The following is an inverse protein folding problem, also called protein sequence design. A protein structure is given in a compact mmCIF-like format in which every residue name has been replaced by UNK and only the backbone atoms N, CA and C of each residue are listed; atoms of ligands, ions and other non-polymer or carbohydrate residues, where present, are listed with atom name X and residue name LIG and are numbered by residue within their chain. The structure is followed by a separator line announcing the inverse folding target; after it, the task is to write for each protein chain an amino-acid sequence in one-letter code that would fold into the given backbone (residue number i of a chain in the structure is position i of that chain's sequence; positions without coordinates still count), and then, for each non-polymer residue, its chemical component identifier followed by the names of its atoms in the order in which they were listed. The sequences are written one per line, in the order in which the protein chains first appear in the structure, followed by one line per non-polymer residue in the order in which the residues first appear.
data_IF_200023062902
#
_entry.id   IF_200023062902
#
_cell.length_a   1.000
_cell.length_b   1.000
_cell.length_c   1.000
_cell.angle_alpha   90.00
_cell.angle_beta   90.00
_cell.angle_gamma   90.00
#
_symmetry.space_group_name_H-M   'P 1'
#
loop_
_entity.id
_entity.type
_entity.pdbx_description
1 polymer ?
#
# COMPACT_ATOMS: atom_id res chain seq x y z
N UNK A 1 -25.74 9.09 -10.64
CA UNK A 1 -25.31 9.00 -9.37
C UNK A 1 -23.91 9.19 -9.11
N UNK A 2 -24.20 9.39 -7.91
CA UNK A 2 -23.16 10.06 -7.03
C UNK A 2 -21.89 8.95 -7.37
N UNK A 3 -20.57 9.13 -7.20
CA UNK A 3 -19.46 8.14 -6.96
C UNK A 3 -19.14 8.56 -5.85
N UNK A 4 -19.41 7.87 -4.40
CA UNK A 4 -18.75 7.98 -3.23
C UNK A 4 -16.85 7.52 -3.38
N UNK A 5 -16.23 8.56 -3.10
CA UNK A 5 -14.73 8.06 -2.52
C UNK A 5 -14.55 7.97 -1.14
N UNK A 6 -14.20 6.47 -0.58
CA UNK A 6 -14.28 6.93 0.86
C UNK A 6 -12.49 6.36 1.21
N UNK A 7 -11.83 7.25 1.77
CA UNK A 7 -10.45 7.61 1.81
C UNK A 7 -10.23 6.35 3.00
N UNK A 8 -9.28 5.21 2.17
CA UNK A 8 -9.36 4.32 3.69
C UNK A 8 -8.10 4.54 4.48
N UNK A 9 -7.48 6.07 4.12
CA UNK A 9 -6.47 6.41 5.00
C UNK A 9 -6.30 7.65 5.09
N UNK A 10 -5.52 8.38 6.20
CA UNK A 10 -5.47 9.88 5.41
C UNK A 10 -3.74 10.18 5.85
N UNK A 11 -3.24 10.81 5.06
CA UNK A 11 -2.08 11.53 5.43
C UNK A 11 -1.38 11.36 6.61
N UNK A 12 -0.32 10.78 7.28
CA UNK A 12 -0.11 11.09 8.35
C UNK A 12 -0.25 9.68 8.99
N UNK A 13 -1.02 8.62 8.48
CA UNK A 13 -1.72 7.52 9.24
C UNK A 13 -0.52 6.44 8.63
N UNK A 14 -0.09 5.40 9.78
CA UNK A 14 0.76 4.36 9.57
C UNK A 14 0.04 2.91 9.16
N UNK A 15 0.53 2.67 8.11
CA UNK A 15 0.17 1.93 7.03
C UNK A 15 1.17 0.30 7.02
N UNK A 16 1.11 -0.66 6.52
CA UNK A 16 1.62 -1.52 6.65
C UNK A 16 2.46 -1.96 4.55
N UNK A 17 2.99 -2.20 4.43
CA UNK A 17 3.04 -2.07 2.77
C UNK A 17 3.97 -3.48 2.81
N UNK A 18 4.17 -4.07 1.51
CA UNK A 18 4.98 -4.94 0.96
C UNK A 18 5.95 -4.53 0.30
N UNK A 19 7.37 -4.81 0.13
CA UNK A 19 8.24 -4.21 -0.43
C UNK A 19 9.50 -5.18 -1.33
N UNK A 20 10.35 -5.12 -1.88
CA UNK A 20 11.12 -5.73 -2.50
C UNK A 20 12.11 -5.00 -3.74
N UNK A 21 12.26 -5.74 -4.86
CA UNK A 21 13.18 -5.74 -6.18
C UNK A 21 13.14 -6.83 -6.67
N UNK A 22 13.35 -6.55 -8.18
CA UNK A 22 13.44 -7.61 -8.90
C UNK A 22 12.26 -8.17 -9.88
N UNK A 23 10.80 -7.46 -9.12
CA UNK A 23 9.79 -8.21 -9.19
C UNK A 23 9.44 -9.40 -7.77
N UNK A 24 9.97 -9.08 -7.26
CA UNK A 24 10.20 -10.40 -5.79
C UNK A 24 9.28 -9.30 -4.93
N UNK A 25 8.64 -9.84 -3.91
CA UNK A 25 8.11 -8.99 -2.62
C UNK A 25 9.23 -10.00 -1.34
N UNK A 26 10.17 -9.18 -0.50
CA UNK A 26 10.89 -9.67 0.09
C UNK A 26 10.92 -8.57 1.54
N UNK A 27 10.08 -7.99 1.44
CA UNK A 27 9.87 -7.67 3.51
C UNK A 27 8.79 -7.16 3.44
N UNK A 28 8.35 -6.98 4.38
CA UNK A 28 7.18 -6.22 5.03
C UNK A 28 7.41 -5.27 6.24
N UNK A 29 7.12 -3.62 5.66
CA UNK A 29 7.35 -2.99 7.16
C UNK A 29 6.17 -2.04 7.07
N UNK A 30 6.75 -1.01 8.24
CA UNK A 30 5.11 0.34 8.62
C UNK A 30 5.97 1.36 7.94
N UNK A 31 5.12 2.44 7.42
CA UNK A 31 5.55 3.87 6.82
C UNK A 31 4.07 4.93 7.25
N UNK A 32 4.57 6.01 6.73
CA UNK A 32 3.34 6.66 7.22
C UNK A 32 2.87 7.04 5.90
N UNK A 33 2.27 7.37 5.05
CA UNK A 33 0.77 7.69 4.25
C UNK A 33 1.31 9.49 4.20
N UNK A 34 1.70 9.73 2.48
CA UNK A 34 2.05 10.67 2.95
C UNK A 34 1.13 11.61 1.53
N UNK A 35 0.48 10.81 0.94
CA UNK A 35 -0.57 11.45 -0.02
C UNK A 35 -1.31 10.08 -0.73
N UNK A 36 -3.27 10.21 -0.78
CA UNK A 36 -3.93 9.38 -0.90
C UNK A 36 -4.32 10.03 -2.37
N UNK A 37 -3.95 9.08 -3.38
CA UNK A 37 -4.74 8.87 -4.42
C UNK A 37 -5.82 8.02 -5.50
N UNK A 38 -6.87 8.47 -6.12
CA UNK A 38 -7.56 7.80 -6.56
C UNK A 38 -7.53 7.22 -8.57
N UNK A 39 -7.59 6.26 -8.69
CA UNK A 39 -7.69 6.02 -10.27
C UNK A 39 -8.82 5.46 -10.42
N UNK A 40 -9.47 5.07 -11.41
CA UNK A 40 -10.71 4.59 -12.35
C UNK A 40 -10.92 3.12 -11.86
N UNK A 41 -9.86 2.20 -11.19
CA UNK A 41 -10.05 1.00 -10.77
C UNK A 41 -8.95 0.83 -9.00
N UNK A 42 -8.26 1.85 -8.81
CA UNK A 42 -8.19 1.49 -7.65
C UNK A 42 -7.30 2.77 -6.99
N UNK A 43 -6.90 2.46 -5.28
CA UNK A 43 -6.92 3.29 -4.62
C UNK A 43 -4.99 3.32 -4.24
N UNK A 44 -4.54 4.74 -4.81
CA UNK A 44 -2.80 4.15 -4.55
C UNK A 44 -2.37 5.38 -3.60
N UNK A 45 -1.62 4.72 -2.92
CA UNK A 45 -0.89 5.56 -1.83
C UNK A 45 0.34 5.72 -1.64
N UNK A 46 0.64 6.57 -1.88
CA UNK A 46 2.33 7.86 -1.38
C UNK A 46 2.86 7.75 -0.15
N UNK A 47 4.00 6.58 0.42
CA UNK A 47 4.50 6.63 1.45
C UNK A 47 5.75 7.35 1.71
N UNK A 48 5.62 8.17 2.83
CA UNK A 48 6.56 9.22 2.99
C UNK A 48 8.30 8.49 3.14
N UNK A 49 8.21 7.73 3.87
CA UNK A 49 10.19 7.38 3.57
C UNK A 49 10.05 7.06 2.45
N UNK A 50 8.94 6.93 1.28
CA UNK A 50 9.28 6.26 -0.46
C UNK A 50 9.52 7.64 -1.07
N UNK A 51 10.83 8.54 -1.33
CA UNK A 51 11.06 9.09 -2.06
C UNK A 51 11.42 8.85 -3.75
N UNK A 52 11.35 7.37 -4.20
CA UNK A 52 11.44 7.62 -5.51
C UNK A 52 10.17 8.10 -6.25
N UNK A 53 11.34 8.55 -7.35
CA UNK A 53 9.98 9.24 -8.22
C UNK A 53 8.57 8.68 -8.85
N UNK A 54 7.95 9.13 -8.34
CA UNK A 54 6.15 8.12 -9.15
C UNK A 54 6.06 6.76 -8.68
N UNK A 55 6.66 6.35 -6.96
CA UNK A 55 6.61 4.84 -6.80
C UNK A 55 5.29 4.96 -5.76
N UNK A 56 4.32 4.31 -5.90
CA UNK A 56 2.92 4.00 -5.58
C UNK A 56 2.67 2.77 -4.81
N UNK A 57 2.01 2.49 -3.94
CA UNK A 57 1.62 0.96 -3.86
C UNK A 57 -0.04 1.33 -3.87
N UNK A 58 -0.94 0.38 -3.94
CA UNK A 58 -2.34 -0.12 -4.50
C UNK A 58 -2.73 -0.16 -3.03
N UNK A 59 -3.71 -0.13 -2.10
CA UNK A 59 -4.81 -0.19 -1.32
C UNK A 59 -5.06 -1.89 -1.80
N UNK A 60 -5.02 -2.52 -0.31
CA UNK A 60 -5.48 -3.97 -0.49
C UNK A 60 -4.45 -4.89 -1.67
N UNK A 61 -3.36 -4.50 -2.17
CA UNK A 61 -2.38 -5.48 -2.81
C UNK A 61 -1.48 -5.69 -2.38
N UNK A 62 -0.51 -4.12 -2.02
CA UNK A 62 0.47 -4.11 -1.41
C UNK A 62 0.93 -3.62 -0.61
N UNK A 63 -0.42 -2.74 0.30
CA UNK A 63 -0.22 -1.71 1.12
C UNK A 63 -1.61 -1.83 2.05
N UNK A 64 -1.84 -1.96 3.34
CA UNK A 64 -2.87 -2.59 3.89
C UNK A 64 -2.69 -1.85 5.81
N UNK A 65 -4.31 -1.66 6.05
CA UNK A 65 -4.51 -0.68 7.54
C UNK A 65 -3.60 -1.64 8.40
N UNK A 66 -3.77 -2.63 8.45
CA UNK A 66 -3.38 -3.85 9.41
C UNK A 66 -2.24 -4.86 8.91
N UNK A 67 -1.46 -5.16 10.17
CA UNK A 67 -0.13 -5.85 10.12
C UNK A 67 -0.62 -8.11 9.38
N UNK A 68 -1.64 -8.04 10.35
CA UNK A 68 -2.41 -9.21 10.05
C UNK A 68 -2.75 -9.24 8.34
N UNK A 69 -3.72 -8.77 7.62
CA UNK A 69 -3.77 -8.18 6.56
C UNK A 69 -2.57 -8.37 5.81
N UNK A 70 -1.56 -7.40 5.67
CA UNK A 70 -0.30 -7.68 5.14
C UNK A 70 0.29 -8.41 5.14
N UNK A 71 0.11 -9.00 6.52
CA UNK A 71 1.21 -10.47 6.64
C UNK A 71 0.73 -11.88 5.72
N UNK A 72 -0.61 -11.83 6.08
CA UNK A 72 -1.69 -12.92 5.21
C UNK A 72 -1.43 -12.83 3.39
N UNK A 73 -1.28 -11.38 2.86
CA UNK A 73 -0.94 -11.14 1.70
C UNK A 73 0.65 -12.02 0.91
N UNK A 74 1.54 -10.97 2.04
CA UNK A 74 2.97 -11.56 2.21
C UNK A 74 3.82 -13.50 2.09
N UNK A 75 2.97 -13.85 3.15
CA UNK A 75 2.32 -15.22 3.47
C UNK A 75 2.37 -15.86 1.72
N UNK A 76 1.15 -15.40 1.26
CA UNK A 76 0.77 -16.15 -0.24
C UNK A 76 1.28 -15.80 -1.41
N UNK A 77 2.33 -15.01 -0.95
CA UNK A 77 3.75 -14.35 -2.77
C UNK A 77 4.95 -15.07 -2.23
N UNK A 78 4.88 -15.53 -0.58
CA UNK A 78 5.92 -16.34 -0.54
C UNK A 78 5.55 -17.93 -0.89
N UNK A 79 4.51 -18.79 -1.27
CA UNK A 79 4.43 -19.73 -1.50
C UNK A 79 4.40 -20.04 -2.94
N UNK A 80 4.58 -19.12 -3.89
CA UNK A 80 4.28 -18.84 -5.17
C UNK A 80 5.94 -19.04 -6.02
#
# INVERSE_FOLDING_TARGET
MAIKYEFPCYPGDEVWYLDGYGGKVLWMRTDKVEMVGFTTRSIKIKLRGKKDFGKTFTWGKNVFATKEECLEMFEKLKEN
#
